data_IF_293389841099
#
_entry.id   IF_293389841099
#
_cell.length_a   1.000
_cell.length_b   1.000
_cell.length_c   1.000
_cell.angle_alpha   90.00
_cell.angle_beta   90.00
_cell.angle_gamma   90.00
#
_symmetry.space_group_name_H-M   'P 1'
#
loop_
_entity.id
_entity.type
_entity.pdbx_description
1 polymer ?
#
# COMPACT_ATOMS: atom_id res chain seq x y z
N UNK A 1 -3.42 8.23 -0.56
CA UNK A 1 -2.70 7.25 -0.25
C UNK A 1 -2.93 6.15 -1.51
N UNK A 2 -1.75 6.07 -2.06
CA UNK A 2 -2.18 4.51 -2.87
C UNK A 2 -1.56 3.06 -1.74
N UNK A 3 -2.45 2.34 -2.58
CA UNK A 3 -2.86 0.81 -1.97
C UNK A 3 -2.67 0.18 -2.57
N UNK A 4 -1.93 -1.25 -2.69
CA UNK A 4 -1.53 -2.11 -3.57
C UNK A 4 -2.49 -3.13 -2.92
N UNK A 5 -3.46 -3.92 -3.50
CA UNK A 5 -4.32 -5.06 -3.27
C UNK A 5 -3.28 -6.04 -3.37
N UNK A 6 -3.70 -7.02 -2.33
CA UNK A 6 -2.41 -8.21 -1.82
C UNK A 6 -3.47 -9.55 -2.46
N UNK A 7 -3.18 -9.83 -2.86
CA UNK A 7 -3.50 -11.32 -3.44
C UNK A 7 -2.58 -12.63 -3.48
N UNK A 8 -2.48 -13.57 -2.98
CA UNK A 8 -1.42 -14.67 -2.59
C UNK A 8 -1.41 -15.19 -3.97
N UNK A 9 -2.58 -15.65 -4.34
CA UNK A 9 -2.52 -16.50 -6.02
C UNK A 9 -2.53 -15.72 -7.02
N UNK A 10 -1.82 -14.49 -6.95
CA UNK A 10 -0.63 -13.72 -7.81
C UNK A 10 0.24 -13.50 -7.57
N UNK A 11 1.45 -13.68 -8.11
CA UNK A 11 3.17 -13.52 -7.55
C UNK A 11 3.30 -12.12 -7.73
N UNK A 12 2.88 -11.87 -8.96
CA UNK A 12 3.04 -9.94 -9.07
C UNK A 12 2.08 -8.84 -7.74
N UNK A 13 1.07 -9.82 -7.02
CA UNK A 13 0.45 -9.20 -6.39
C UNK A 13 0.41 -10.17 -4.76
N UNK A 14 1.43 -10.90 -4.85
CA UNK A 14 1.66 -11.28 -3.33
C UNK A 14 2.80 -10.57 -2.70
N UNK A 15 1.92 -10.47 -1.21
CA UNK A 15 3.40 -10.08 -0.38
C UNK A 15 3.06 -10.58 0.83
N UNK A 16 4.48 -11.32 0.79
CA UNK A 16 4.72 -12.53 2.25
C UNK A 16 5.07 -11.75 3.46
N UNK A 17 5.12 -10.67 3.70
CA UNK A 17 5.72 -9.26 4.61
C UNK A 17 7.40 -9.25 4.59
N UNK A 18 8.05 -8.59 5.69
CA UNK A 18 9.32 -8.10 5.63
C UNK A 18 10.12 -9.26 6.67
N UNK A 19 10.84 -9.66 6.85
CA UNK A 19 11.96 -10.04 7.67
C UNK A 19 11.35 -10.12 9.66
N UNK A 20 10.77 -8.69 9.29
CA UNK A 20 10.89 -7.73 11.02
C UNK A 20 8.97 -8.20 11.03
N UNK A 21 8.31 -9.39 11.25
CA UNK A 21 6.56 -9.17 11.44
C UNK A 21 6.05 -8.25 11.60
N UNK A 22 6.88 -6.97 12.83
CA UNK A 22 5.77 -5.99 13.85
C UNK A 22 6.00 -4.84 12.24
N UNK A 23 6.78 -4.71 11.62
CA UNK A 23 7.06 -3.84 10.58
C UNK A 23 6.05 -4.31 9.26
N UNK A 24 5.56 -5.94 9.08
CA UNK A 24 4.63 -6.27 7.70
C UNK A 24 3.52 -5.74 8.34
N UNK A 25 2.98 -6.21 9.65
CA UNK A 25 1.75 -5.62 10.30
C UNK A 25 1.50 -4.15 10.03
N UNK A 26 2.43 -3.13 10.19
CA UNK A 26 2.20 -1.92 10.41
C UNK A 26 1.66 -1.40 8.93
N UNK A 27 2.43 -2.45 7.78
CA UNK A 27 2.04 -2.01 7.22
C UNK A 27 1.10 -2.99 5.48
N UNK A 28 0.54 -3.54 6.15
CA UNK A 28 -1.08 -4.46 5.93
C UNK A 28 -2.11 -3.73 6.63
N UNK A 29 -3.12 -3.55 5.53
CA UNK A 29 -4.67 -2.83 5.93
C UNK A 29 -5.00 -4.06 5.92
N UNK A 30 -6.04 -4.29 6.76
CA UNK A 30 -7.46 -5.12 6.32
C UNK A 30 -8.75 -4.87 6.43
N UNK A 31 -9.45 -5.05 5.84
CA UNK A 31 -11.11 -4.96 5.56
C UNK A 31 -11.29 -3.35 5.20
N UNK A 32 -10.74 -3.28 4.50
CA UNK A 32 -10.40 -1.79 3.65
C UNK A 32 -11.55 -1.87 2.98
N UNK A 33 -12.05 -2.47 1.96
CA UNK A 33 -13.08 -1.88 0.80
C UNK A 33 -13.98 -2.96 1.35
N UNK A 34 -13.82 -4.35 1.83
CA UNK A 34 -14.41 -5.65 2.27
C UNK A 34 -14.22 -6.35 2.97
N UNK A 35 -14.65 -7.25 3.98
CA UNK A 35 -14.25 -7.72 4.79
C UNK A 35 -13.70 -8.91 4.15
N UNK A 36 -12.35 -9.59 4.42
CA UNK A 36 -11.14 -10.32 3.90
C UNK A 36 -10.27 -9.92 3.11
N UNK A 37 -10.58 -8.45 2.69
CA UNK A 37 -9.42 -7.50 1.89
C UNK A 37 -8.49 -7.16 2.73
N UNK A 38 -7.20 -7.17 1.94
CA UNK A 38 -5.72 -7.13 2.06
C UNK A 38 -5.02 -6.34 1.60
N UNK A 39 -4.55 -5.35 2.11
CA UNK A 39 -4.15 -3.67 1.14
C UNK A 39 -2.48 -3.76 1.82
N UNK A 40 -1.72 -3.65 0.44
CA UNK A 40 -0.46 -3.27 1.11
C UNK A 40 -0.29 -1.60 1.13
N UNK A 41 0.14 -0.63 2.09
CA UNK A 41 0.33 0.43 2.20
C UNK A 41 1.27 1.49 1.61
N UNK A 42 1.72 1.88 0.48
CA UNK A 42 3.06 2.11 0.66
C UNK A 42 3.13 3.58 1.35
N UNK A 43 2.36 4.33 1.74
CA UNK A 43 2.51 5.74 2.21
C UNK A 43 3.15 6.69 1.48
N UNK A 44 2.68 6.36 0.31
CA UNK A 44 2.48 7.61 -1.12
C UNK A 44 1.38 7.80 -1.39
N UNK A 45 1.14 9.71 -1.26
CA UNK A 45 -0.09 10.18 -1.81
C UNK A 45 0.40 10.65 -3.58
N UNK A 46 -0.34 10.06 -4.49
CA UNK A 46 -0.50 10.58 -5.64
C UNK A 46 -1.23 11.57 -6.35
N UNK A 47 -1.09 12.00 -7.00
CA UNK A 47 -2.71 12.81 -7.62
C UNK A 47 -2.18 12.35 -8.94
N UNK A 48 -3.60 12.78 -9.39
CA UNK A 48 -4.03 12.51 -10.74
C UNK A 48 -4.51 13.75 -11.69
N UNK A 49 -3.75 13.81 -12.35
CA UNK A 49 -4.19 14.96 -14.06
C UNK A 49 -5.23 14.86 -14.68
N UNK A 50 -6.03 16.01 -15.71
CA UNK A 50 -7.08 15.57 -16.28
C UNK A 50 -6.79 14.41 -17.63
N UNK A 51 -5.68 14.70 -18.17
CA UNK A 51 -5.35 13.41 -18.60
C UNK A 51 -4.73 11.95 -18.07
N UNK A 52 -5.35 11.28 -16.73
CA UNK A 52 -4.62 10.28 -16.00
C UNK A 52 -3.50 9.86 -15.97
N UNK A 53 -2.57 10.70 -15.85
CA UNK A 53 -1.52 10.63 -15.51
C UNK A 53 -1.20 10.76 -13.64
N UNK A 54 -0.47 9.75 -13.29
CA UNK A 54 -0.30 9.83 -11.55
C UNK A 54 0.95 10.79 -11.48
N UNK A 55 0.79 11.23 -10.62
CA UNK A 55 2.46 12.05 -9.78
C UNK A 55 2.19 11.88 -8.61
N UNK A 56 4.05 11.57 -8.03
CA UNK A 56 3.95 11.93 -6.67
C UNK A 56 3.91 13.03 -5.92
N UNK A 57 3.11 13.24 -4.92
CA UNK A 57 2.84 14.47 -4.54
C UNK A 57 3.51 14.26 -2.96
N UNK A 58 2.87 13.51 -2.07
CA UNK A 58 3.40 13.67 -0.93
C UNK A 58 4.19 12.29 -0.35
N UNK A 59 4.17 12.05 0.81
CA UNK A 59 4.58 11.00 1.68
C UNK A 59 3.99 11.36 2.96
N UNK A 60 2.52 10.43 2.94
CA UNK A 60 2.53 9.94 4.62
C UNK A 60 2.88 9.22 5.34
N UNK A 61 3.64 9.57 6.72
CA UNK A 61 4.70 8.91 6.81
C UNK A 61 5.93 9.67 7.25
N UNK A 62 6.61 11.03 6.91
CA UNK A 62 7.82 11.39 7.22
C UNK A 62 7.70 10.88 8.78
N UNK A 63 8.53 10.23 8.77
CA UNK A 63 10.01 10.24 9.85
C UNK A 63 11.15 10.91 8.56
N UNK A 64 11.37 12.40 9.04
CA UNK A 64 12.20 12.61 8.99
C UNK A 64 13.42 12.05 9.85
N UNK A 65 14.40 11.20 9.33
CA UNK A 65 16.02 10.44 9.29
C UNK A 65 16.86 11.30 10.16
#
# INVERSE_FOLDING_TARGET
MFLGKINPNKAIRSFTGYADKSASDKKILHDVFKKGDQYFNSGDVLVMDELGYFFFKDRTGDTFR
#
